data_IF_163665520235
#
_entry.id   IF_163665520235
#
_cell.length_a   1.000
_cell.length_b   1.000
_cell.length_c   1.000
_cell.angle_alpha   90.00
_cell.angle_beta   90.00
_cell.angle_gamma   90.00
#
_symmetry.space_group_name_H-M   'P 1'
#
loop_
_entity.id
_entity.type
_entity.pdbx_description
1 polymer ?
#
# COMPACT_ATOMS: atom_id res chain seq x y z
N UNK A 1 -15.17 -17.49 17.03
CA UNK A 1 -14.52 -16.73 16.89
C UNK A 1 -15.84 -15.35 17.40
N UNK A 2 -15.17 -14.58 17.75
CA UNK A 2 -15.84 -13.53 19.06
C UNK A 2 -15.39 -12.71 18.23
N UNK A 3 -16.39 -11.48 18.10
CA UNK A 3 -16.85 -10.10 17.32
C UNK A 3 -15.47 -9.43 16.75
N UNK A 4 -14.61 -9.59 17.98
CA UNK A 4 -13.86 -8.49 18.01
C UNK A 4 -12.56 -9.23 17.00
N UNK A 5 -12.59 -10.65 16.72
CA UNK A 5 -11.55 -10.77 15.70
C UNK A 5 -12.30 -10.88 14.11
N UNK A 6 -13.94 -10.23 14.24
CA UNK A 6 -14.13 -10.25 12.94
C UNK A 6 -13.84 -8.42 12.39
N UNK A 7 -14.17 -7.53 13.56
CA UNK A 7 -13.75 -6.32 13.78
C UNK A 7 -11.99 -6.39 12.74
N UNK A 8 -11.36 -7.24 13.83
CA UNK A 8 -9.77 -6.99 13.28
C UNK A 8 -9.71 -7.28 11.72
N UNK A 9 -10.51 -8.47 11.37
CA UNK A 9 -10.28 -8.67 10.10
C UNK A 9 -10.66 -8.13 8.80
N UNK A 10 -11.44 -7.37 9.07
CA UNK A 10 -12.52 -6.51 8.51
C UNK A 10 -11.66 -5.26 8.45
N UNK A 11 -10.67 -4.52 9.45
CA UNK A 11 -9.68 -3.36 8.99
C UNK A 11 -8.22 -3.92 8.12
N UNK A 12 -7.82 -5.03 8.91
CA UNK A 12 -7.18 -6.02 8.06
C UNK A 12 -7.05 -5.82 6.34
N UNK A 13 -8.23 -6.10 6.33
CA UNK A 13 -8.57 -6.48 4.74
C UNK A 13 -8.90 -5.17 4.11
N UNK A 14 -9.23 -3.81 4.98
CA UNK A 14 -9.34 -2.38 3.67
C UNK A 14 -7.70 -2.05 3.77
N UNK A 15 -7.05 -2.83 4.76
CA UNK A 15 -5.71 -1.83 4.68
C UNK A 15 -4.63 -3.05 3.28
N UNK A 16 -5.35 -4.25 3.58
CA UNK A 16 -4.69 -5.43 2.29
C UNK A 16 -5.56 -4.75 1.11
N UNK A 17 -6.29 -4.22 0.95
CA UNK A 17 -6.90 -3.22 -0.10
C UNK A 17 -6.18 -2.32 -0.44
N UNK A 18 -5.69 -1.51 0.25
CA UNK A 18 -5.14 0.10 -0.10
C UNK A 18 -3.50 -0.66 -0.66
N UNK A 19 -3.23 -1.63 0.26
CA UNK A 19 -1.69 -2.51 -0.59
C UNK A 19 -1.97 -2.79 -1.65
N UNK A 20 -3.27 -3.29 -2.09
CA UNK A 20 -3.13 -3.87 -3.54
C UNK A 20 -3.25 -2.94 -4.61
N UNK A 21 -3.88 -1.91 -3.94
CA UNK A 21 -4.17 -0.28 -4.72
C UNK A 21 -2.66 -0.22 -5.14
N UNK A 22 -1.93 0.10 -4.22
CA UNK A 22 -0.19 0.68 -4.13
C UNK A 22 0.27 0.48 -5.33
N UNK A 23 0.23 -1.30 -5.43
CA UNK A 23 0.94 -2.22 -6.06
C UNK A 23 0.41 -2.10 -7.96
N UNK A 24 -0.99 -2.11 -7.67
CA UNK A 24 -1.57 -1.57 -8.80
C UNK A 24 -0.63 -0.28 -9.27
N UNK A 25 -0.69 1.03 -8.66
CA UNK A 25 -0.49 2.16 -8.86
C UNK A 25 0.95 2.11 -9.09
N UNK A 26 2.18 1.54 -8.52
CA UNK A 26 3.66 1.26 -8.74
C UNK A 26 3.73 0.58 -10.15
N UNK A 27 2.94 -0.63 -10.64
CA UNK A 27 3.28 -1.05 -11.78
C UNK A 27 2.60 -0.13 -12.85
N UNK A 28 1.74 1.20 -12.55
CA UNK A 28 1.73 2.27 -13.88
C UNK A 28 2.89 3.30 -14.12
N UNK A 29 3.31 3.71 -12.94
CA UNK A 29 5.26 4.65 -12.34
C UNK A 29 6.17 3.53 -13.14
N UNK A 30 6.53 2.89 -13.08
CA UNK A 30 7.31 1.29 -13.48
C UNK A 30 7.10 1.34 -15.07
N UNK A 31 5.80 1.14 -15.57
CA UNK A 31 5.56 1.39 -17.08
C UNK A 31 5.85 2.89 -17.53
N UNK A 32 6.17 3.64 -16.96
CA UNK A 32 5.95 4.99 -17.40
C UNK A 32 7.28 5.82 -17.06
N UNK A 33 8.08 5.28 -16.33
CA UNK A 33 9.42 6.13 -15.85
C UNK A 33 10.13 5.57 -16.70
N UNK A 34 11.31 6.98 -17.30
CA UNK A 34 12.04 6.41 -18.55
C UNK A 34 13.60 6.12 -17.79
N UNK A 35 13.72 6.67 -16.59
CA UNK A 35 15.18 6.85 -15.58
C UNK A 35 15.50 5.13 -15.45
N UNK A 36 16.46 4.51 -15.67
CA UNK A 36 16.75 3.36 -15.37
C UNK A 36 16.45 3.08 -13.53
N UNK A 37 17.42 4.07 -13.13
CA UNK A 37 17.66 4.00 -11.83
C UNK A 37 16.22 4.47 -10.51
N UNK A 38 15.60 4.92 -11.13
CA UNK A 38 14.42 5.11 -10.84
C UNK A 38 13.40 4.14 -10.53
N UNK A 39 13.10 3.75 -12.01
CA UNK A 39 12.87 2.50 -11.82
C UNK A 39 12.88 1.17 -11.19
N UNK A 40 14.30 1.70 -10.75
CA UNK A 40 14.87 0.34 -9.93
C UNK A 40 14.44 0.32 -8.76
N UNK A 41 14.50 1.65 -7.98
CA UNK A 41 13.65 2.17 -6.84
C UNK A 41 12.47 1.86 -6.96
N UNK A 42 11.42 2.06 -8.09
CA UNK A 42 10.35 1.71 -7.90
C UNK A 42 9.52 0.51 -7.79
N UNK A 43 10.43 -0.58 -8.55
CA UNK A 43 10.12 -1.86 -8.15
C UNK A 43 10.59 -2.10 -6.31
N UNK A 44 11.72 -2.04 -6.45
CA UNK A 44 12.05 -2.26 -4.91
C UNK A 44 10.81 -1.92 -3.58
N UNK A 45 10.19 -1.02 -4.23
CA UNK A 45 9.34 -0.26 -2.89
C UNK A 45 7.88 -1.25 -3.35
N UNK A 46 7.81 -1.53 -5.01
CA UNK A 46 6.64 -2.41 -5.18
C UNK A 46 6.61 -3.98 -4.55
N UNK A 47 7.91 -4.54 -4.34
CA UNK A 47 7.99 -5.93 -3.97
C UNK A 47 8.03 -5.57 -2.35
N UNK A 48 8.44 -4.28 -1.61
CA UNK A 48 7.89 -4.72 -0.37
C UNK A 48 6.95 -4.68 0.00
N UNK A 49 5.93 -3.56 -1.26
CA UNK A 49 4.51 -3.88 -0.84
C UNK A 49 4.00 -5.13 -1.19
N UNK A 50 4.34 -5.68 -1.96
CA UNK A 50 3.88 -7.10 -2.00
C UNK A 50 4.06 -8.70 -0.76
N UNK A 51 5.70 -8.15 -0.45
CA UNK A 51 5.87 -8.37 1.06
C UNK A 51 4.65 -8.41 1.99
N UNK A 52 4.56 -7.38 2.74
CA UNK A 52 3.74 -6.94 3.06
C UNK A 52 2.14 -7.21 3.23
N UNK A 53 1.89 -7.70 1.71
CA UNK A 53 0.39 -7.93 1.47
C UNK A 53 0.61 -9.05 2.39
N UNK A 54 1.36 -9.85 1.62
CA UNK A 54 1.51 -11.50 2.18
C UNK A 54 1.63 -11.27 3.71
N UNK A 55 2.35 -10.80 4.27
CA UNK A 55 2.29 -10.80 5.89
C UNK A 55 0.65 -10.04 6.11
N UNK A 56 0.04 -9.22 6.13
CA UNK A 56 -1.40 -9.02 5.94
C UNK A 56 -2.39 -9.91 5.99
N UNK A 57 -2.06 -10.79 5.12
CA UNK A 57 -2.85 -11.68 4.48
C UNK A 57 -2.91 -12.77 5.11
N UNK A 58 -1.73 -13.39 5.72
CA UNK A 58 -1.14 -14.56 6.77
C UNK A 58 -2.59 -14.05 7.87
N UNK A 59 -1.60 -13.17 8.38
CA UNK A 59 -2.79 -12.80 9.71
C UNK A 59 -4.39 -12.88 9.77
N UNK A 60 -4.58 -12.55 8.72
CA UNK A 60 -6.08 -12.82 8.33
C UNK A 60 -6.11 -14.14 8.27
N UNK A 61 -5.50 -14.54 7.61
CA UNK A 61 -5.99 -16.18 8.03
C UNK A 61 -5.60 -17.15 9.50
N UNK A 62 -4.90 -16.76 10.22
CA UNK A 62 -4.55 -16.81 11.31
C UNK A 62 -5.82 -16.28 12.19
N UNK A 63 -6.60 -15.43 11.99
CA UNK A 63 -7.70 -14.53 12.67
C UNK A 63 -8.69 -15.51 12.21
N UNK A 64 -9.09 -16.22 11.09
CA UNK A 64 -10.01 -17.64 10.80
C UNK A 64 -10.40 -16.78 9.87
N UNK A 65 -10.14 -15.38 8.97
CA UNK A 65 -10.80 -14.57 8.43
C UNK A 65 -10.19 -15.12 6.72
N UNK A 66 -10.79 -14.61 5.15
CA UNK A 66 -9.94 -15.04 4.74
C UNK A 66 -9.77 -13.56 4.24
N UNK A 67 -8.63 -13.78 3.14
CA UNK A 67 -7.77 -12.32 3.20
C UNK A 67 -8.41 -11.90 1.52
N UNK A 68 -8.80 -10.68 1.35
CA UNK A 68 -9.27 -10.15 0.07
C UNK A 68 -8.06 -10.44 -0.99
N UNK A 69 -7.74 -10.34 -2.30
CA UNK A 69 -6.96 -10.55 -3.70
C UNK A 69 -6.86 -9.75 -4.36
N UNK A 70 -7.49 -8.41 -3.91
CA UNK A 70 -7.37 -7.31 -4.69
C UNK A 70 -7.28 -5.88 -4.58
N UNK A 71 -7.55 -4.82 -4.80
CA UNK A 71 -7.91 -3.46 -4.35
C UNK A 71 -9.58 -3.40 -4.21
N UNK A 72 -10.53 -4.03 -4.26
CA UNK A 72 -11.46 -3.81 -3.96
C UNK A 72 -12.70 -3.02 -5.25
N UNK A 73 -13.92 -2.61 -5.32
CA UNK A 73 -14.90 -1.57 -5.98
C UNK A 73 -13.51 -0.45 -5.19
N UNK A 74 -13.88 0.21 -4.46
CA UNK A 74 -12.59 1.36 -4.56
C UNK A 74 -11.60 1.47 -5.30
N UNK A 75 -10.73 0.14 -5.35
CA UNK A 75 -9.53 0.56 -5.91
C UNK A 75 -9.85 0.37 -7.63
N UNK A 76 -10.82 -0.63 -7.49
CA UNK A 76 -10.90 -0.60 -8.98
C UNK A 76 -11.51 1.19 -10.10
N UNK A 77 -12.49 1.62 -9.02
CA UNK A 77 -12.83 3.35 -9.23
C UNK A 77 -11.52 4.13 -9.45
N UNK A 78 -10.62 3.86 -8.59
CA UNK A 78 -9.35 4.87 -8.57
C UNK A 78 -8.50 4.50 -9.57
N UNK A 79 -8.35 2.87 -10.54
CA UNK A 79 -8.00 2.59 -11.48
C UNK A 79 -8.72 3.37 -12.46
N UNK A 80 -9.51 3.31 -12.59
CA UNK A 80 -10.73 3.89 -13.53
C UNK A 80 -10.32 5.62 -14.31
N UNK A 81 -10.58 6.21 -12.78
CA UNK A 81 -10.16 7.44 -12.46
C UNK A 81 -8.74 7.60 -13.10
N UNK A 82 -7.87 7.29 -13.09
CA UNK A 82 -6.41 7.19 -13.15
C UNK A 82 -6.43 7.20 -14.64
N UNK A 83 -7.08 6.23 -15.18
CA UNK A 83 -7.01 5.74 -16.86
C UNK A 83 -7.51 7.16 -17.56
N UNK A 84 -8.84 7.40 -16.76
CA UNK A 84 -9.17 8.61 -17.59
C UNK A 84 -8.28 10.28 -17.53
N UNK A 85 -7.65 10.45 -16.48
CA UNK A 85 -7.21 11.39 -16.34
C UNK A 85 -5.25 10.95 -17.13
N UNK A 86 -5.02 10.00 -17.83
CA UNK A 86 -4.03 9.74 -18.61
C UNK A 86 -3.00 9.54 -17.55
N UNK A 87 -1.47 9.51 -17.91
CA UNK A 87 -0.53 8.86 -17.19
C UNK A 87 0.41 9.74 -18.05
N UNK A 88 1.29 10.52 -16.71
CA UNK A 88 2.61 11.06 -17.44
C UNK A 88 3.10 10.34 -17.19
N UNK A 89 4.54 10.96 -18.27
CA UNK A 89 6.05 10.03 -18.77
C UNK A 89 7.07 10.49 -17.66
N UNK A 90 7.00 11.92 -17.02
CA UNK A 90 7.55 12.41 -16.45
C UNK A 90 8.38 12.25 -15.17
N UNK A 91 9.60 11.97 -14.82
CA UNK A 91 9.68 10.93 -13.49
C UNK A 91 9.45 11.91 -12.18
N UNK A 92 9.65 13.65 -12.48
CA UNK A 92 9.41 13.88 -11.24
C UNK A 92 7.95 13.86 -11.14
N UNK A 93 7.19 14.05 -11.98
CA UNK A 93 5.53 14.16 -11.67
C UNK A 93 4.97 12.36 -11.17
N UNK A 94 6.21 11.38 -11.40
CA UNK A 94 5.66 10.00 -11.30
C UNK A 94 5.83 9.65 -9.88
N UNK A 95 7.32 10.46 -9.25
CA UNK A 95 8.01 10.35 -8.07
C UNK A 95 7.09 11.20 -7.04
N UNK A 96 6.35 11.75 -7.59
CA UNK A 96 5.31 13.02 -6.24
C UNK A 96 4.27 12.18 -6.30
N UNK A 97 3.63 11.48 -7.43
CA UNK A 97 2.32 10.93 -7.15
C UNK A 97 2.81 9.99 -6.25
N UNK A 98 3.90 9.12 -6.27
CA UNK A 98 4.07 7.77 -5.08
C UNK A 98 4.26 7.98 -4.01
N UNK A 99 5.01 9.27 -4.08
CA UNK A 99 4.70 10.11 -2.45
C UNK A 99 3.78 10.21 -1.81
N UNK A 100 3.18 10.84 -2.51
CA UNK A 100 1.81 10.74 -2.06
C UNK A 100 0.92 9.82 -1.82
N UNK A 101 0.77 8.67 -2.83
CA UNK A 101 0.08 7.41 -2.83
C UNK A 101 0.49 6.76 -1.17
N UNK A 102 1.99 6.69 -0.88
CA UNK A 102 2.84 6.26 -0.04
C UNK A 102 2.06 7.08 1.54
N UNK A 103 1.63 8.51 1.28
CA UNK A 103 1.32 9.51 2.22
C UNK A 103 -0.23 8.84 2.61
N UNK A 104 -0.86 8.39 1.92
CA UNK A 104 -2.07 7.67 2.03
C UNK A 104 -2.31 6.62 2.74
N UNK A 105 -1.58 5.57 2.40
CA UNK A 105 -1.31 4.44 2.84
C UNK A 105 -0.40 4.71 4.61
N UNK A 106 0.42 5.31 4.69
CA UNK A 106 0.57 5.53 6.02
C UNK A 106 -1.02 5.93 7.11
N UNK A 107 -1.29 7.37 6.65
CA UNK A 107 -2.66 7.73 7.16
C UNK A 107 -3.45 6.51 8.01
N UNK A 108 -3.72 5.42 6.72
CA UNK A 108 -4.36 4.36 7.19
C UNK A 108 -4.17 3.60 7.96
N UNK A 109 -2.98 3.05 7.80
CA UNK A 109 -2.39 2.46 8.95
C UNK A 109 -1.77 3.04 10.51
N UNK A 110 -1.77 4.53 10.04
CA UNK A 110 -1.65 4.94 11.61
C UNK A 110 -3.27 5.32 12.17
N UNK A 111 -4.24 4.78 11.51
CA UNK A 111 -5.77 5.41 12.32
C UNK A 111 -5.74 3.57 12.49
N UNK A 112 -5.56 2.63 12.18
CA UNK A 112 -5.65 1.05 12.42
C UNK A 112 -4.79 0.99 13.45
N UNK A 113 -3.89 1.61 13.61
CA UNK A 113 -2.74 1.71 15.49
C UNK A 113 -3.52 2.07 16.11
N UNK A 114 -4.41 3.21 15.81
CA UNK A 114 -4.91 3.88 16.95
C UNK A 114 -6.13 3.20 17.18
N UNK A 115 -6.69 2.32 16.89
CA UNK A 115 -7.69 1.62 16.50
C UNK A 115 -8.01 0.27 17.38
N UNK A 116 -8.94 -0.72 16.97
CA UNK A 116 -9.27 -1.88 17.65
C UNK A 116 -8.53 -3.13 17.37
N UNK A 117 -7.29 -2.82 16.50
CA UNK A 117 -6.27 -4.00 16.64
C UNK A 117 -5.89 -4.49 17.79
N UNK A 118 -5.45 -6.27 17.53
CA UNK A 118 -4.90 -6.72 18.64
C UNK A 118 -3.47 -6.41 18.49
N UNK A 119 -2.63 -7.09 19.71
CA UNK A 119 -1.32 -6.61 19.69
C UNK A 119 -0.46 -7.01 18.95
N UNK A 120 -0.69 -8.43 18.03
CA UNK A 120 0.18 -8.94 17.41
C UNK A 120 -0.25 -8.29 16.12
N UNK A 121 -1.64 -8.01 15.42
CA UNK A 121 -2.04 -7.21 14.41
C UNK A 121 -1.49 -6.23 14.37
N UNK A 122 -1.30 -5.51 15.56
CA UNK A 122 -0.69 -3.81 15.77
C UNK A 122 0.69 -3.88 15.14
N UNK A 123 1.47 -4.94 15.86
CA UNK A 123 3.09 -4.95 15.42
C UNK A 123 3.05 -5.21 14.20
N UNK A 124 2.33 -6.03 13.20
CA UNK A 124 2.48 -6.32 11.78
C UNK A 124 2.37 -4.75 10.90
N UNK A 125 0.85 -3.91 11.78
CA UNK A 125 0.90 -2.43 10.96
C UNK A 125 1.92 -1.66 11.11
N UNK A 126 1.87 -1.40 12.51
CA UNK A 126 3.55 -0.43 13.04
C UNK A 126 4.40 -1.01 11.99
N UNK A 127 4.75 -2.39 11.73
CA UNK A 127 5.88 -2.75 10.90
C UNK A 127 5.58 -2.12 9.17
N UNK A 128 4.35 -2.22 8.92
CA UNK A 128 4.31 -1.53 7.71
C UNK A 128 4.50 -0.14 7.31
N UNK A 129 3.69 0.48 8.71
CA UNK A 129 4.23 1.95 8.47
C UNK A 129 5.23 2.48 8.56
N UNK A 130 5.92 1.58 9.45
CA UNK A 130 7.47 2.09 9.20
C UNK A 130 8.07 2.07 7.78
N UNK A 131 8.12 0.88 7.72
CA UNK A 131 8.38 0.73 5.78
C UNK A 131 7.93 1.78 4.79
N UNK A 132 6.67 2.31 5.20
CA UNK A 132 5.67 3.17 4.11
C UNK A 132 6.75 4.66 4.30
N UNK A 133 7.00 4.75 5.67
CA UNK A 133 7.18 5.98 5.91
C UNK A 133 9.01 5.92 5.44
N UNK A 134 9.77 4.90 5.30
CA UNK A 134 10.81 4.80 4.78
C UNK A 134 10.51 5.05 2.86
N UNK A 135 9.98 4.76 2.46
CA UNK A 135 9.33 4.81 1.09
C UNK A 135 8.89 6.04 0.75
N UNK A 136 8.76 7.21 1.44
CA UNK A 136 8.37 8.34 1.28
C UNK A 136 9.84 9.26 1.54
N UNK A 137 10.58 8.88 2.47
CA UNK A 137 11.75 9.62 2.21
C UNK A 137 12.25 9.14 1.15
N UNK A 138 13.15 7.93 0.93
CA UNK A 138 13.39 7.46 -0.25
C UNK A 138 12.85 8.09 -1.64
N UNK A 139 11.54 8.29 -1.53
CA UNK A 139 11.12 9.21 -2.82
C UNK A 139 11.29 10.34 -2.89
N UNK A 140 11.13 11.04 -1.51
CA UNK A 140 11.40 12.68 -1.42
C UNK A 140 13.17 12.61 -2.02
N UNK A 141 13.86 11.78 -1.12
CA UNK A 141 15.32 11.97 -1.70
C UNK A 141 16.09 12.28 -2.96
N UNK A 142 15.08 10.99 -3.92
CA UNK A 142 15.17 10.68 -5.34
C UNK A 142 14.73 12.12 -5.90
N UNK A 143 14.19 13.12 -5.57
CA UNK A 143 13.09 14.50 -5.95
C UNK A 143 13.93 15.67 -5.59
N UNK A 144 14.97 15.68 -5.32
CA UNK A 144 15.71 16.58 -4.41
C UNK A 144 17.32 15.45 -4.68
#
# INVERSE_FOLDING_TARGET
MGNKDNVVIKELNSLLEGNYMAIHGYERFIQHVKDPEMKKELQRIQQEHKQNSALIAERIQNLGGVPVDGPGFMGSMAETMSKLKGTSDDTEFILKDAAESENKGIKMAEELVRGDLDDESRKIVEKILDVNRKHVSQLNNLLH
#
